data_IF_703600110802
#
_entry.id   IF_703600110802
#
_cell.length_a   1.000
_cell.length_b   1.000
_cell.length_c   1.000
_cell.angle_alpha   90.00
_cell.angle_beta   90.00
_cell.angle_gamma   90.00
#
_symmetry.space_group_name_H-M   'P 1'
#
loop_
_entity.id
_entity.type
_entity.pdbx_description
1 polymer ?
#
# COMPACT_ATOMS: atom_id res chain seq x y z
N UNK A 1 16.74 7.00 -0.89
CA UNK A 1 16.91 5.52 -1.00
C UNK A 1 15.85 4.51 -0.64
N UNK A 2 15.53 4.47 -2.00
CA UNK A 2 14.52 3.82 -2.36
C UNK A 2 14.56 2.00 -1.66
N UNK A 3 14.40 1.97 -0.44
CA UNK A 3 14.06 0.34 0.44
C UNK A 3 13.67 -0.10 -0.75
N UNK A 4 14.73 -1.38 -1.41
CA UNK A 4 14.00 -2.04 -1.97
C UNK A 4 12.99 -3.07 -1.47
N UNK A 5 12.31 -3.27 0.02
CA UNK A 5 11.33 -4.11 0.56
C UNK A 5 10.46 -4.19 -0.30
N UNK A 6 9.95 -5.80 -0.51
CA UNK A 6 8.22 -5.68 -0.78
C UNK A 6 7.48 -5.36 0.34
N UNK A 7 6.00 -5.20 0.01
CA UNK A 7 5.43 -4.61 1.10
C UNK A 7 5.60 -5.79 2.40
N UNK A 8 5.21 -7.14 1.62
CA UNK A 8 5.73 -7.73 2.86
C UNK A 8 6.23 -7.82 3.92
N UNK A 9 7.88 -7.73 3.30
CA UNK A 9 9.04 -6.51 4.23
C UNK A 9 8.73 -6.14 5.10
N UNK A 10 7.91 -5.25 4.42
CA UNK A 10 8.17 -3.40 4.87
C UNK A 10 6.63 -3.83 6.01
N UNK A 11 5.61 -4.73 5.85
CA UNK A 11 4.49 -4.81 6.98
C UNK A 11 5.48 -5.67 8.42
N UNK A 12 5.96 -6.49 7.86
CA UNK A 12 6.40 -7.38 8.96
C UNK A 12 7.76 -6.38 9.77
N UNK A 13 8.55 -5.50 9.53
CA UNK A 13 9.08 -4.76 9.95
C UNK A 13 8.51 -4.02 10.73
N UNK A 14 7.36 -3.22 10.22
CA UNK A 14 6.22 -2.57 11.48
C UNK A 14 5.41 -3.48 12.38
N UNK A 15 5.69 -4.64 12.67
CA UNK A 15 5.23 -5.69 13.50
C UNK A 15 3.66 -6.40 12.95
N UNK A 16 3.66 -6.13 11.78
CA UNK A 16 2.19 -7.25 11.41
C UNK A 16 2.70 -8.49 11.48
N UNK A 17 2.07 -8.66 11.71
CA UNK A 17 1.87 -10.71 11.80
C UNK A 17 1.57 -11.52 10.87
N UNK A 18 1.70 -11.88 10.22
CA UNK A 18 1.44 -13.05 9.10
C UNK A 18 -0.31 -13.09 8.94
N UNK A 19 -0.38 -13.55 10.44
CA UNK A 19 -1.99 -13.49 10.51
C UNK A 19 -2.67 -12.42 10.92
N UNK A 20 -2.38 -11.38 11.16
CA UNK A 20 -3.30 -10.16 10.60
C UNK A 20 -3.54 -9.66 9.25
N UNK A 21 -1.97 -10.04 8.44
CA UNK A 21 -2.29 -9.67 6.94
C UNK A 21 -3.21 -10.06 6.27
N UNK A 22 -2.84 -11.89 6.64
CA UNK A 22 -4.16 -12.71 6.21
C UNK A 22 -5.55 -12.14 6.31
N UNK A 23 -5.91 -11.37 7.47
CA UNK A 23 -7.56 -11.62 8.08
C UNK A 23 -7.36 -10.19 6.93
N UNK A 24 -6.77 -9.43 7.09
CA UNK A 24 -6.79 -8.04 6.09
C UNK A 24 -7.07 -8.38 4.62
N UNK A 25 -6.42 -9.46 4.28
CA UNK A 25 -6.98 -9.91 2.61
C UNK A 25 -8.30 -10.83 2.57
N UNK A 26 -8.59 -11.48 3.73
CA UNK A 26 -9.87 -12.51 3.65
C UNK A 26 -10.49 -10.98 3.87
N UNK A 27 -10.71 -10.26 4.57
CA UNK A 27 -11.38 -8.96 4.70
C UNK A 27 -12.09 -8.26 3.26
N UNK A 28 -10.70 -7.87 2.33
CA UNK A 28 -10.89 -7.15 1.28
C UNK A 28 -11.45 -7.96 0.50
N UNK A 29 -10.75 -9.32 0.08
CA UNK A 29 -11.65 -10.32 -0.70
C UNK A 29 -13.11 -10.49 -0.06
N UNK A 30 -14.11 -10.40 0.60
CA UNK A 30 -14.82 -10.91 1.10
C UNK A 30 -15.64 -9.85 0.70
N UNK A 31 -15.07 -8.38 0.77
CA UNK A 31 -16.23 -6.88 0.07
C UNK A 31 -16.29 -7.54 -1.23
N UNK A 32 -14.94 -7.60 -2.00
CA UNK A 32 -14.89 -8.25 -2.88
C UNK A 32 -16.37 -8.87 -3.34
N UNK A 33 -16.48 -9.79 -2.74
CA UNK A 33 -17.64 -11.09 -3.35
C UNK A 33 -16.24 -12.16 -3.84
N UNK A 34 -15.45 -12.33 -3.83
CA UNK A 34 -13.86 -13.18 -4.46
C UNK A 34 -14.29 -14.43 -3.39
N UNK A 35 -14.00 -15.54 -4.17
CA UNK A 35 -13.84 -16.84 -3.64
C UNK A 35 -13.10 -17.17 -2.68
N UNK A 36 -13.33 -17.89 -1.65
CA UNK A 36 -12.48 -18.55 -0.77
C UNK A 36 -10.83 -18.54 -1.05
N UNK A 37 -10.95 -19.21 -1.87
CA UNK A 37 -9.34 -19.72 -2.56
C UNK A 37 -8.20 -18.21 -2.96
N UNK A 38 -8.93 -17.16 -3.06
CA UNK A 38 -8.44 -16.41 -3.66
C UNK A 38 -7.68 -15.59 -2.88
N UNK A 39 -8.37 -16.09 -1.50
CA UNK A 39 -7.25 -14.80 0.10
C UNK A 39 -5.92 -15.43 -0.19
N UNK A 40 -5.28 -16.95 -0.42
CA UNK A 40 -4.22 -17.49 -0.88
C UNK A 40 -3.27 -16.29 -1.78
N UNK A 41 -3.70 -16.61 -2.85
CA UNK A 41 -3.47 -15.55 -4.17
C UNK A 41 -3.24 -14.15 -4.40
N UNK A 42 -4.27 -13.51 -3.32
CA UNK A 42 -3.94 -12.00 -3.31
C UNK A 42 -2.94 -11.85 -2.11
N UNK A 43 -3.04 -12.68 -1.10
CA UNK A 43 -1.36 -12.57 -0.13
C UNK A 43 -0.62 -12.64 -0.22
N UNK A 44 -0.25 -13.60 -1.54
CA UNK A 44 0.82 -14.21 -2.07
C UNK A 44 1.45 -12.66 -2.87
N UNK A 45 0.46 -12.45 -3.69
CA UNK A 45 0.61 -11.26 -4.80
C UNK A 45 0.96 -9.82 -4.33
N UNK A 46 -0.02 -9.61 -2.64
CA UNK A 46 0.49 -8.34 -2.58
C UNK A 46 1.78 -8.41 -1.30
N UNK A 47 2.34 -9.14 -0.98
CA UNK A 47 3.31 -9.66 -0.43
C UNK A 47 4.60 -8.83 -1.32
N UNK A 48 4.83 -9.80 -2.59
CA UNK A 48 5.97 -9.36 -3.40
C UNK A 48 5.75 -8.18 -4.26
N UNK A 49 4.62 -7.22 -4.16
CA UNK A 49 4.41 -5.48 -4.94
C UNK A 49 5.71 -5.06 -3.41
N UNK A 50 6.08 -4.33 -4.74
CA UNK A 50 7.09 -3.08 -4.29
C UNK A 50 6.56 -1.64 -4.37
N UNK A 51 7.20 -0.98 -3.56
CA UNK A 51 6.37 0.05 -3.20
C UNK A 51 6.06 1.12 -5.09
N UNK A 52 4.80 1.67 -5.34
CA UNK A 52 4.51 1.54 -6.57
C UNK A 52 5.05 3.09 -6.86
N UNK A 53 5.46 3.09 -8.06
CA UNK A 53 6.30 4.24 -9.00
C UNK A 53 5.38 5.02 -8.87
N UNK A 54 5.40 6.63 -8.51
CA UNK A 54 4.44 7.81 -8.84
C UNK A 54 5.45 8.97 -9.37
N UNK A 55 4.29 9.15 -11.02
CA UNK A 55 5.46 10.47 -11.57
C UNK A 55 4.33 11.38 -11.24
N UNK A 56 5.42 12.69 -10.92
CA UNK A 56 4.91 14.08 -10.38
C UNK A 56 5.78 14.84 -11.23
N UNK A 57 4.35 15.52 -12.04
CA UNK A 57 4.93 16.20 -12.80
C UNK A 57 4.37 17.93 -13.00
N UNK A 58 5.38 18.59 -12.62
CA UNK A 58 4.93 19.99 -12.55
C UNK A 58 5.35 20.92 -13.71
N UNK A 59 4.23 21.53 -14.54
CA UNK A 59 4.05 22.30 -15.70
C UNK A 59 4.29 23.89 -14.78
N UNK A 60 3.04 24.57 -15.47
CA UNK A 60 3.03 26.52 -15.01
C UNK A 60 2.12 25.81 -14.03
N UNK A 61 2.38 25.39 -12.89
CA UNK A 61 1.82 25.78 -11.73
C UNK A 61 2.16 27.05 -10.57
N UNK A 62 0.80 27.65 -10.06
CA UNK A 62 1.32 27.92 -8.42
C UNK A 62 2.06 27.41 -7.45
N UNK A 63 1.96 26.17 -7.46
CA UNK A 63 2.30 25.40 -6.03
C UNK A 63 1.80 25.10 -5.42
N UNK A 64 0.45 25.58 -5.50
CA UNK A 64 -0.66 25.47 -4.24
C UNK A 64 -1.23 23.76 -3.74
N UNK A 65 -1.12 23.18 -5.45
CA UNK A 65 -0.99 21.94 -5.57
C UNK A 65 -0.32 20.77 -5.16
N UNK A 66 1.18 21.18 -5.08
CA UNK A 66 1.84 20.53 -4.08
C UNK A 66 2.40 21.11 -2.64
N UNK A 67 1.46 22.19 -2.12
CA UNK A 67 1.49 22.49 -1.01
C UNK A 67 0.05 21.59 -0.15
N UNK A 68 -1.25 21.54 -1.39
CA UNK A 68 -2.15 20.82 -0.62
C UNK A 68 -1.68 19.71 -0.02
N UNK A 69 -0.76 18.33 -1.05
CA UNK A 69 -0.42 17.23 -0.93
C UNK A 69 0.49 16.91 0.36
N UNK A 70 1.26 18.38 0.39
CA UNK A 70 2.09 18.53 1.47
C UNK A 70 1.52 18.22 3.08
N UNK A 71 0.11 19.04 3.02
CA UNK A 71 -1.00 19.13 3.98
C UNK A 71 -1.63 17.52 4.08
N UNK A 72 -1.68 16.15 3.46
CA UNK A 72 -2.43 15.19 3.71
C UNK A 72 -2.14 14.97 5.21
N UNK A 73 -3.53 14.68 5.99
CA UNK A 73 -3.35 14.04 7.18
C UNK A 73 -3.88 12.99 7.68
N UNK A 74 -4.46 12.36 7.06
CA UNK A 74 -4.99 10.95 6.93
C UNK A 74 -4.98 9.89 5.73
N UNK A 75 -3.94 9.29 5.50
CA UNK A 75 -2.65 9.08 5.95
C UNK A 75 -1.46 10.07 5.61
N UNK A 76 -0.79 10.88 6.43
CA UNK A 76 0.73 11.73 5.95
C UNK A 76 1.35 11.46 5.15
N UNK A 77 2.03 12.50 5.02
CA UNK A 77 2.91 11.74 3.52
C UNK A 77 4.44 11.27 4.22
N UNK A 78 4.63 11.30 5.49
CA UNK A 78 5.58 10.50 6.71
C UNK A 78 5.15 9.06 6.69
#
# INVERSE_FOLDING_TARGET
MSDELTLGEALARRGVSRRTFLKFCASVASVMAMPPGMVEVMADALAKVKRQSVIWLSFQECTGCTESITRSHSPTLE
#
